data_IF_572744189956
#
_entry.id   IF_572744189956
#
_cell.length_a   1.000
_cell.length_b   1.000
_cell.length_c   1.000
_cell.angle_alpha   90.00
_cell.angle_beta   90.00
_cell.angle_gamma   90.00
#
_symmetry.space_group_name_H-M   'P 1'
#
loop_
_entity.id
_entity.type
_entity.pdbx_description
1 polymer ?
#
# COMPACT_ATOMS: atom_id res chain seq x y z
N UNK A 1 -3.79 4.31 -3.90
CA UNK A 1 -5.19 3.95 -4.07
C UNK A 1 -5.55 2.79 -4.43
N UNK A 2 -6.96 1.82 -4.05
CA UNK A 2 -6.77 0.69 -4.07
C UNK A 2 -8.53 0.62 -5.08
N UNK A 3 -8.76 0.03 -6.10
CA UNK A 3 -9.64 0.21 -6.79
C UNK A 3 -10.01 -1.32 -6.81
N UNK A 4 -11.57 -1.65 -6.73
CA UNK A 4 -12.06 -3.11 -6.83
C UNK A 4 -12.97 -2.40 -8.23
N UNK A 5 -12.81 -4.04 -8.64
CA UNK A 5 -13.99 -3.96 -9.74
C UNK A 5 -14.55 -5.55 -9.85
N UNK A 6 -15.51 -5.42 -10.40
CA UNK A 6 -16.51 -6.69 -10.84
C UNK A 6 -15.49 -7.05 -12.09
N UNK A 7 -15.43 -8.14 -12.00
CA UNK A 7 -14.68 -9.00 -12.93
C UNK A 7 -15.87 -9.42 -14.33
N UNK A 8 -16.66 -9.85 -14.41
CA UNK A 8 -17.53 -10.08 -15.11
C UNK A 8 -18.32 -8.68 -16.34
N UNK A 9 -17.97 -7.41 -15.23
CA UNK A 9 -18.41 -6.33 -16.16
C UNK A 9 -17.76 -5.42 -16.06
N UNK A 10 -16.31 -5.49 -15.38
CA UNK A 10 -15.34 -4.32 -15.40
C UNK A 10 -15.75 -2.75 -14.40
N UNK A 11 -17.35 -2.89 -14.10
CA UNK A 11 -17.35 -1.87 -13.24
C UNK A 11 -16.85 -1.97 -11.67
N UNK A 12 -16.42 -0.36 -12.12
CA UNK A 12 -15.64 0.05 -10.37
C UNK A 12 -16.59 -0.41 -9.26
N UNK A 13 -16.53 -0.92 -8.25
CA UNK A 13 -17.65 -1.43 -7.07
C UNK A 13 -17.04 -0.64 -5.72
N UNK A 14 -15.87 -0.30 -5.44
CA UNK A 14 -15.18 0.44 -4.47
C UNK A 14 -13.53 0.71 -5.02
N UNK A 15 -13.88 2.27 -4.19
CA UNK A 15 -12.01 2.60 -3.93
C UNK A 15 -11.60 2.94 -2.43
N UNK A 16 -10.60 2.25 -2.26
CA UNK A 16 -10.24 2.33 -0.82
C UNK A 16 -9.07 3.40 -0.66
N UNK A 17 -8.60 3.63 0.23
CA UNK A 17 -7.37 4.44 0.47
C UNK A 17 -6.69 3.70 1.83
N UNK A 18 -5.41 3.08 1.91
CA UNK A 18 -5.03 2.24 3.04
C UNK A 18 -3.91 2.95 3.36
N UNK A 19 -3.27 3.15 4.62
CA UNK A 19 -2.48 4.05 5.78
C UNK A 19 -1.56 2.76 6.68
N UNK A 20 -0.27 2.78 5.72
CA UNK A 20 0.24 1.43 6.81
C UNK A 20 1.95 1.84 7.62
N UNK A 21 2.14 1.31 8.33
CA UNK A 21 3.42 1.01 8.80
C UNK A 21 4.10 -0.11 8.79
N UNK A 22 5.74 -0.07 8.73
CA UNK A 22 6.27 -1.55 9.50
C UNK A 22 6.45 -1.15 10.56
N UNK A 23 5.80 -2.37 11.56
CA UNK A 23 5.87 -2.68 12.77
C UNK A 23 6.85 -4.29 12.89
N UNK A 24 7.70 -3.75 14.27
CA UNK A 24 8.51 -4.79 14.74
C UNK A 24 7.29 -5.82 15.76
N UNK A 25 6.98 -7.11 15.74
CA UNK A 25 6.54 -7.73 16.12
C UNK A 25 6.72 -8.42 17.70
N UNK A 26 7.64 -8.23 17.84
CA UNK A 26 8.49 -8.74 19.03
C UNK A 26 8.60 -7.49 19.83
N UNK A 27 8.82 -6.23 19.84
CA UNK A 27 8.85 -5.38 20.27
C UNK A 27 7.64 -4.54 20.28
N UNK A 28 6.88 -4.89 19.29
CA UNK A 28 5.61 -4.07 19.08
C UNK A 28 5.79 -2.77 18.80
N UNK A 29 6.56 -2.26 18.33
CA UNK A 29 7.02 -0.93 18.19
C UNK A 29 6.82 -0.38 16.12
N UNK A 30 6.59 0.85 15.91
CA UNK A 30 6.37 1.07 14.90
C UNK A 30 7.88 1.34 14.46
N UNK A 31 8.22 0.95 13.25
CA UNK A 31 9.99 1.12 12.63
C UNK A 31 9.88 1.59 11.28
N UNK A 32 11.48 2.13 10.69
CA UNK A 32 11.09 2.62 9.33
C UNK A 32 11.20 1.36 8.56
N UNK A 33 10.39 1.69 7.68
CA UNK A 33 10.25 0.60 6.24
C UNK A 33 11.53 0.42 6.47
N UNK A 34 11.80 -0.62 5.93
CA UNK A 34 13.07 -1.92 5.45
C UNK A 34 13.38 -1.63 3.94
N UNK A 35 14.94 -1.00 3.98
CA UNK A 35 15.36 -0.41 2.52
C UNK A 35 14.17 -1.47 1.49
N UNK A 36 14.87 -2.86 1.37
CA UNK A 36 13.96 -3.30 0.00
C UNK A 36 12.78 -3.48 0.08
N UNK A 37 12.31 -3.47 1.64
CA UNK A 37 10.73 -3.15 0.82
C UNK A 37 10.11 -1.88 0.59
N UNK A 38 10.73 -0.70 0.75
CA UNK A 38 10.82 0.51 0.44
C UNK A 38 10.57 0.55 -1.45
N UNK A 39 11.45 -0.56 -1.64
CA UNK A 39 12.25 -0.60 -2.96
C UNK A 39 11.35 -1.36 -3.85
N UNK A 40 10.33 -2.22 -2.73
CA UNK A 40 9.43 -2.90 -3.75
C UNK A 40 8.30 -2.36 -3.98
N UNK A 41 7.82 -1.48 -2.90
CA UNK A 41 6.66 -0.27 -2.68
C UNK A 41 7.10 0.72 -3.73
N UNK A 42 8.13 1.47 -4.38
CA UNK A 42 8.04 2.56 -4.81
C UNK A 42 7.85 2.52 -6.15
N UNK A 43 7.76 1.24 -6.67
CA UNK A 43 7.29 0.86 -8.00
C UNK A 43 5.83 0.84 -8.21
N UNK A 44 5.13 0.75 -7.15
CA UNK A 44 3.72 0.95 -7.07
C UNK A 44 2.86 2.16 -7.05
N UNK A 45 3.90 3.34 -6.60
CA UNK A 45 3.25 4.84 -6.10
C UNK A 45 3.17 5.65 -7.50
N UNK A 46 2.24 5.81 -7.56
CA UNK A 46 1.42 6.64 -8.56
C UNK A 46 2.24 8.40 -7.95
N UNK A 47 2.68 8.87 -9.21
CA UNK A 47 3.82 10.17 -9.27
C UNK A 47 3.26 11.01 -8.67
N UNK A 48 3.71 11.31 -7.49
CA UNK A 48 3.21 12.77 -6.94
C UNK A 48 2.37 12.20 -5.43
N UNK A 49 2.55 10.74 -5.23
CA UNK A 49 1.70 10.53 -3.51
C UNK A 49 3.32 9.83 -3.10
N UNK A 50 3.69 9.82 -1.77
CA UNK A 50 4.55 9.65 -1.06
C UNK A 50 4.48 7.64 -1.16
N UNK A 51 5.34 7.39 -0.75
CA UNK A 51 5.28 6.33 0.42
C UNK A 51 6.36 6.63 1.76
#
# INVERSE_FOLDING_TARGET
AHWLFDVETGACVATAEAVAIALDLVARKAIPIPPDMKAGLEKFVVPGLGV
#
